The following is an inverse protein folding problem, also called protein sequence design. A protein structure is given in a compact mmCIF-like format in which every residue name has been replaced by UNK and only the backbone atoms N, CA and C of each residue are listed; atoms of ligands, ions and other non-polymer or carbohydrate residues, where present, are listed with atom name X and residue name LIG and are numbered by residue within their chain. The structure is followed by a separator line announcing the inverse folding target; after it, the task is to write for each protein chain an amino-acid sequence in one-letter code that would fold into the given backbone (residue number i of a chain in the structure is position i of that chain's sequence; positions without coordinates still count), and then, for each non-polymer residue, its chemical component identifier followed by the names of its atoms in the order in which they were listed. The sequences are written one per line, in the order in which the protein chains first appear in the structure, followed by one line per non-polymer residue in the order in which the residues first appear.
data_IF_626253842182
#
_entry.id   IF_626253842182
#
_cell.length_a   1.000
_cell.length_b   1.000
_cell.length_c   1.000
_cell.angle_alpha   90.00
_cell.angle_beta   90.00
_cell.angle_gamma   90.00
#
_symmetry.space_group_name_H-M   'P 1'
#
loop_
_entity.id
_entity.type
_entity.pdbx_description
1 polymer ?
#
# COMPACT_ATOMS: atom_id res chain seq x y z
N UNK A 1 20.84 -6.60 -36.31
CA UNK A 1 20.62 -6.26 -34.43
C UNK A 1 19.46 -5.15 -34.62
N UNK A 2 18.22 -5.93 -34.55
CA UNK A 2 16.68 -5.68 -34.10
C UNK A 2 16.37 -4.85 -33.01
N UNK A 3 16.43 -3.42 -32.85
CA UNK A 3 16.35 -2.80 -31.80
C UNK A 3 14.31 -3.44 -31.03
N UNK A 4 14.81 -4.08 -30.20
CA UNK A 4 13.39 -4.37 -29.33
C UNK A 4 12.46 -2.92 -28.93
N UNK A 5 11.88 -2.71 -29.12
CA UNK A 5 10.96 -1.58 -28.74
C UNK A 5 10.27 -1.79 -27.64
N UNK A 6 11.30 -1.60 -26.35
CA UNK A 6 10.73 -1.15 -25.10
C UNK A 6 9.26 -0.60 -24.62
N UNK A 7 8.13 -0.48 -25.69
CA UNK A 7 6.83 0.11 -25.32
C UNK A 7 5.96 -0.97 -24.71
N UNK A 8 5.44 -0.88 -23.69
CA UNK A 8 4.24 -0.90 -22.48
C UNK A 8 4.65 -2.77 -21.99
N UNK A 9 5.37 -2.86 -21.08
CA UNK A 9 5.55 -4.08 -19.99
C UNK A 9 4.62 -3.25 -19.01
N UNK A 10 3.71 -2.53 -18.76
CA UNK A 10 2.90 -2.38 -17.54
C UNK A 10 1.56 -2.87 -18.31
N UNK A 11 0.47 -3.28 -17.59
CA UNK A 11 -0.81 -4.11 -17.65
C UNK A 11 -1.22 -2.71 -17.28
N UNK A 12 -2.15 -2.45 -18.01
CA UNK A 12 -2.98 -1.14 -17.47
C UNK A 12 -4.11 -1.99 -16.80
N UNK A 13 -4.41 -3.00 -16.20
CA UNK A 13 -5.26 -3.94 -15.29
C UNK A 13 -4.66 -3.72 -13.93
N UNK A 14 -3.31 -4.03 -13.99
CA UNK A 14 -2.45 -4.32 -12.63
C UNK A 14 -2.30 -2.87 -12.14
N UNK A 15 -1.80 -1.43 -12.97
CA UNK A 15 -2.48 -0.32 -12.68
C UNK A 15 -3.58 0.01 -12.12
N UNK A 16 -4.83 -0.58 -12.76
CA UNK A 16 -6.12 -0.12 -12.25
C UNK A 16 -6.14 -0.59 -10.62
N UNK A 17 -5.99 -2.01 -10.49
CA UNK A 17 -5.80 -2.42 -9.32
C UNK A 17 -4.94 -1.96 -8.37
N UNK A 18 -4.01 -1.89 -8.78
CA UNK A 18 -3.16 -1.06 -7.89
C UNK A 18 -3.71 0.69 -7.25
N UNK A 19 -4.38 1.14 -8.16
CA UNK A 19 -5.52 2.46 -7.78
C UNK A 19 -6.56 1.83 -6.46
N UNK A 20 -7.08 0.93 -7.11
CA UNK A 20 -8.13 0.34 -6.11
C UNK A 20 -7.69 0.28 -4.89
N UNK A 21 -6.57 -0.40 -4.79
CA UNK A 21 -5.90 -0.54 -4.02
C UNK A 21 -5.29 0.31 -2.79
N UNK A 22 -5.19 1.15 -3.37
CA UNK A 22 -4.53 2.74 -2.75
C UNK A 22 -6.12 3.01 -2.67
N UNK A 23 -6.77 3.59 -3.30
CA UNK A 23 -7.98 4.01 -2.76
C UNK A 23 -9.22 3.57 -1.51
N UNK A 24 -8.70 2.07 -1.70
CA UNK A 24 -9.28 1.47 -0.14
C UNK A 24 -8.57 1.52 1.30
N UNK A 25 -7.21 1.28 1.20
CA UNK A 25 -6.33 1.64 1.44
C UNK A 25 -6.67 3.15 2.82
N UNK A 26 -6.68 4.43 1.82
CA UNK A 26 -6.87 5.63 2.41
C UNK A 26 -8.23 6.02 3.05
N UNK A 27 -9.40 4.77 2.12
CA UNK A 27 -10.45 4.83 3.24
C UNK A 27 -10.46 4.18 4.59
N UNK A 28 -10.13 3.32 4.63
CA UNK A 28 -9.09 2.21 5.90
C UNK A 28 -8.91 3.38 7.02
N UNK A 29 -7.64 3.78 6.49
CA UNK A 29 -6.72 4.89 7.00
C UNK A 29 -7.55 5.89 7.97
N UNK A 30 -8.15 6.91 6.79
CA UNK A 30 -9.38 7.27 7.27
C UNK A 30 -10.26 7.00 8.48
N UNK A 31 -10.66 5.78 8.41
CA UNK A 31 -11.96 5.31 9.26
C UNK A 31 -10.89 4.91 10.80
N UNK A 32 -9.83 4.81 10.73
CA UNK A 32 -8.77 4.33 11.76
C UNK A 32 -8.18 6.26 12.37
N UNK A 33 -8.70 6.97 11.73
CA UNK A 33 -8.20 8.91 11.96
C UNK A 33 -6.96 9.14 11.78
N UNK A 34 -6.89 8.73 10.10
CA UNK A 34 -5.95 9.79 9.24
C UNK A 34 -6.96 10.97 8.61
N UNK A 35 -5.79 12.05 8.77
CA UNK A 35 -7.17 12.97 8.17
C UNK A 35 -6.90 13.93 6.25
N UNK A 36 -6.39 12.41 5.97
CA UNK A 36 -5.74 12.80 4.48
C UNK A 36 -4.38 13.50 4.07
N UNK A 37 -3.50 14.12 5.18
CA UNK A 37 -2.41 14.55 5.12
C UNK A 37 -1.43 13.77 5.33
N UNK A 38 0.19 13.80 4.63
CA UNK A 38 1.42 13.17 4.05
C UNK A 38 2.56 13.39 4.39
N UNK A 39 3.54 13.78 5.51
CA UNK A 39 4.42 13.99 5.72
C UNK A 39 5.58 13.67 4.41
N UNK A 40 6.11 12.55 4.20
CA UNK A 40 6.10 11.94 2.70
C UNK A 40 5.05 11.24 2.03
N UNK A 41 5.74 11.17 0.71
CA UNK A 41 5.16 10.36 -0.09
C UNK A 41 4.88 8.82 0.66
N UNK A 42 3.57 8.31 0.25
CA UNK A 42 3.13 6.70 0.82
C UNK A 42 4.01 5.90 -0.31
N UNK A 43 4.50 4.91 0.65
CA UNK A 43 5.28 3.97 0.83
C UNK A 43 4.59 2.33 0.82
N UNK A 44 4.81 1.30 -0.34
CA UNK A 44 4.50 -0.12 -0.26
C UNK A 44 5.15 -0.96 0.61
N UNK A 45 4.80 -1.78 1.63
CA UNK A 45 5.77 -3.10 1.91
C UNK A 45 5.27 -4.17 1.52
N UNK A 46 6.01 -5.17 1.10
CA UNK A 46 5.73 -6.40 0.82
C UNK A 46 5.31 -7.15 1.87
N UNK A 47 4.36 -8.34 2.09
CA UNK A 47 3.96 -8.82 3.03
C UNK A 47 3.82 -10.45 2.31
N UNK A 48 4.83 -11.29 3.19
CA UNK A 48 4.79 -12.79 3.21
C UNK A 48 3.56 -13.56 3.29
N UNK A 49 2.84 -13.57 2.33
CA UNK A 49 2.14 -14.94 2.43
C UNK A 49 2.46 -16.40 1.90
N UNK A 50 1.85 -17.00 1.95
CA UNK A 50 2.39 -18.47 1.81
C UNK A 50 2.64 -18.64 0.41
N UNK A 51 1.25 -18.13 -0.20
CA UNK A 51 1.07 -18.17 -1.87
C UNK A 51 1.62 -17.38 -2.67
N UNK A 52 1.99 -16.54 -2.20
CA UNK A 52 1.63 -15.00 -3.34
C UNK A 52 2.61 -14.06 -2.33
N UNK A 53 2.96 -12.44 -3.29
CA UNK A 53 3.92 -12.05 -2.93
C UNK A 53 2.20 -10.46 -2.72
N UNK A 54 2.00 -10.23 -1.22
CA UNK A 54 1.08 -9.38 -1.38
C UNK A 54 1.40 -8.16 -0.96
N UNK A 55 1.17 -6.99 -0.90
CA UNK A 55 1.41 -5.65 -0.88
C UNK A 55 0.32 -4.95 0.10
N UNK A 56 1.13 -3.75 1.14
CA UNK A 56 0.61 -3.26 2.03
C UNK A 56 0.95 -1.73 1.66
N UNK A 57 -0.03 -0.80 2.58
CA UNK A 57 0.33 1.04 2.17
C UNK A 57 1.48 1.11 3.72
N UNK A 58 1.36 2.07 3.58
CA UNK A 58 2.56 3.08 4.61
C UNK A 58 1.89 4.73 4.72
N UNK A 59 1.23 4.91 5.41
CA UNK A 59 1.00 6.62 5.41
C UNK A 59 1.44 6.96 6.58
N UNK A 60 2.31 8.35 6.86
CA UNK A 60 2.56 9.02 7.58
C UNK A 60 2.05 10.46 7.89
N UNK A 61 1.40 10.41 8.60
CA UNK A 61 0.14 11.80 8.82
C UNK A 61 1.40 12.90 9.09
N UNK A 62 1.47 13.53 8.81
CA UNK A 62 2.18 15.36 8.74
C UNK A 62 2.36 15.93 10.52
N UNK A 63 0.91 16.21 10.71
CA UNK A 63 0.27 16.87 11.74
C UNK A 63 0.60 16.37 13.21
N UNK A 64 1.45 14.93 13.58
CA UNK A 64 1.21 14.51 14.60
C UNK A 64 2.25 13.24 14.25
N UNK A 65 2.59 13.08 13.27
CA UNK A 65 3.55 12.16 13.26
C UNK A 65 3.30 10.32 13.17
N UNK A 66 1.51 10.37 13.57
CA UNK A 66 0.90 8.95 13.63
C UNK A 66 1.11 8.20 12.00
N UNK A 67 1.62 7.22 12.38
CA UNK A 67 2.15 6.13 11.19
C UNK A 67 0.90 5.09 10.82
N UNK A 68 0.16 5.23 9.98
CA UNK A 68 -0.89 3.85 9.22
C UNK A 68 -0.17 3.29 8.72
N UNK A 69 -0.75 1.87 9.15
CA UNK A 69 0.48 0.24 8.55
C UNK A 69 -1.60 -0.19 7.96
N UNK A 70 -1.75 -0.08 6.85
CA UNK A 70 -2.62 -0.90 6.18
C UNK A 70 -2.46 -2.42 5.23
N UNK A 71 -2.59 -3.08 5.66
CA UNK A 71 -2.47 -4.60 5.36
C UNK A 71 -3.95 -5.09 5.00
N UNK A 72 -3.82 -6.24 3.28
CA UNK A 72 -4.92 -6.19 2.51
C UNK A 72 -5.05 -8.06 3.41
N UNK A 73 -4.35 -8.07 4.50
CA UNK A 73 -4.25 -9.61 5.30
C UNK A 73 -4.32 -8.72 6.70
N UNK A 74 -4.83 -9.95 7.46
CA UNK A 74 -4.24 -9.66 8.79
C UNK A 74 -2.51 -10.05 9.21
N UNK A 75 -2.38 -9.37 10.35
CA UNK A 75 -1.15 -9.42 10.64
C UNK A 75 -0.91 -10.09 11.94
N UNK A 76 -1.23 -11.13 12.67
CA UNK A 76 -1.85 -11.69 13.99
C UNK A 76 -0.25 -11.30 14.91
N UNK A 77 0.83 -11.20 14.44
CA UNK A 77 2.19 -10.59 15.02
C UNK A 77 2.13 -9.35 15.72
N UNK A 78 1.48 -8.63 15.02
CA UNK A 78 0.86 -7.13 15.71
C UNK A 78 -0.31 -6.83 16.88
N UNK A 79 -1.29 -8.04 16.73
CA UNK A 79 -2.09 -8.32 17.78
C UNK A 79 -1.75 -8.94 19.26
N UNK A 80 -0.54 -8.83 19.26
CA UNK A 80 0.36 -9.41 20.68
C UNK A 80 0.64 -7.93 21.26
N UNK A 81 -0.42 -7.34 21.81
CA UNK A 81 -0.20 -6.77 22.92
C UNK A 81 -0.20 -7.10 23.95
N UNK A 82 0.98 -7.30 25.01
CA UNK A 82 0.93 -7.22 26.46
C UNK A 82 1.02 -6.20 27.28
#
# INVERSE_FOLDING_TARGET
MQSESLENDIDPSEVQHFLANWESAKAEASAAGWEGDLRHEPVVFWIPDDTEFSYGFVLKQDNNGTTYVVSPVPLPWLESVY
#
